data_IF_663390056222
#
_entry.id   IF_663390056222
#
_cell.length_a   1.000
_cell.length_b   1.000
_cell.length_c   1.000
_cell.angle_alpha   90.00
_cell.angle_beta   90.00
_cell.angle_gamma   90.00
#
_symmetry.space_group_name_H-M   'P 1'
#
loop_
_entity.id
_entity.type
_entity.pdbx_description
1 polymer ?
#
# COMPACT_ATOMS: atom_id res chain seq x y z
N UNK A 1 -11.15 16.24 -29.89
CA UNK A 1 -9.81 16.40 -30.06
C UNK A 1 -9.36 17.64 -28.94
N UNK A 2 -8.81 17.06 -28.03
CA UNK A 2 -8.86 18.27 -26.74
C UNK A 2 -7.56 19.21 -27.28
N UNK A 3 -7.90 20.30 -27.01
CA UNK A 3 -6.59 21.20 -27.29
C UNK A 3 -6.35 21.92 -26.13
N UNK A 4 -7.04 21.25 -25.21
CA UNK A 4 -6.46 21.48 -23.84
C UNK A 4 -5.02 20.30 -23.45
N UNK A 5 -5.23 19.32 -23.73
CA UNK A 5 -4.41 18.52 -23.84
C UNK A 5 -3.22 19.01 -24.74
N UNK A 6 -3.48 19.28 -25.94
CA UNK A 6 -2.66 19.80 -26.62
C UNK A 6 -1.85 21.24 -25.58
N UNK A 7 -2.50 21.92 -25.71
CA UNK A 7 -1.72 23.20 -24.84
C UNK A 7 -0.71 22.78 -23.77
N UNK A 8 -1.31 21.74 -22.67
CA UNK A 8 -0.05 21.09 -21.85
C UNK A 8 0.94 20.51 -22.59
N UNK A 9 1.04 19.72 -23.61
CA UNK A 9 1.95 18.86 -24.03
C UNK A 9 2.69 20.07 -25.07
N UNK A 10 2.34 21.51 -25.40
CA UNK A 10 3.12 22.33 -25.67
C UNK A 10 4.03 23.43 -25.02
N UNK A 11 3.44 23.19 -24.00
CA UNK A 11 3.70 23.94 -22.48
C UNK A 11 4.90 22.85 -21.77
N UNK A 12 4.87 21.45 -21.55
CA UNK A 12 5.93 20.71 -21.50
C UNK A 12 7.21 20.31 -22.14
N UNK A 13 7.11 20.66 -24.19
CA UNK A 13 7.80 20.36 -24.43
C UNK A 13 8.77 21.62 -24.46
N UNK A 14 7.78 22.74 -24.60
CA UNK A 14 8.90 24.15 -24.05
C UNK A 14 9.90 24.09 -22.99
N UNK A 15 8.79 23.97 -22.04
CA UNK A 15 9.69 23.90 -20.74
C UNK A 15 11.01 22.88 -20.28
N UNK A 16 10.63 21.22 -21.15
CA UNK A 16 11.66 20.81 -21.02
C UNK A 16 12.88 20.84 -21.95
N UNK A 17 12.81 21.52 -23.05
CA UNK A 17 13.60 22.08 -24.28
C UNK A 17 14.86 23.14 -23.48
N UNK A 18 13.98 24.08 -22.83
CA UNK A 18 14.56 25.00 -22.04
C UNK A 18 15.40 24.38 -20.35
N UNK A 19 14.66 23.42 -20.42
CA UNK A 19 15.81 22.33 -19.27
C UNK A 19 16.60 21.60 -19.80
N UNK A 20 16.81 21.97 -21.53
CA UNK A 20 18.00 20.75 -21.94
C UNK A 20 17.86 19.46 -21.60
N UNK A 21 17.00 18.82 -21.44
CA UNK A 21 16.38 17.79 -21.46
C UNK A 21 16.83 16.59 -22.27
N UNK A 22 17.12 15.35 -22.57
CA UNK A 22 17.61 14.66 -23.84
C UNK A 22 16.33 14.20 -24.35
N UNK A 23 15.46 13.52 -23.17
CA UNK A 23 14.22 12.86 -23.66
C UNK A 23 12.93 13.19 -22.53
N UNK A 24 11.51 13.04 -22.96
CA UNK A 24 10.81 13.20 -22.57
C UNK A 24 9.55 12.68 -23.06
N UNK A 25 8.80 12.43 -21.74
CA UNK A 25 7.75 11.40 -22.12
C UNK A 25 6.42 12.81 -22.11
N UNK A 26 5.27 11.85 -22.89
CA UNK A 26 4.34 12.76 -23.20
C UNK A 26 2.89 11.66 -23.54
N UNK A 27 1.86 12.10 -22.78
CA UNK A 27 0.47 11.34 -22.81
C UNK A 27 0.40 10.41 -24.35
N UNK A 28 0.23 9.28 -24.42
CA UNK A 28 -0.16 8.81 -25.71
C UNK A 28 -1.76 9.51 -26.23
N UNK A 29 -1.71 9.74 -27.54
CA UNK A 29 -3.01 10.17 -28.22
C UNK A 29 -2.47 10.21 -29.96
N UNK A 30 -3.65 9.65 -30.53
CA UNK A 30 -3.31 9.51 -32.64
C UNK A 30 -2.63 11.28 -32.70
N UNK A 31 -3.68 12.03 -32.07
CA UNK A 31 -3.37 13.79 -32.29
C UNK A 31 -1.78 13.64 -32.10
N UNK A 32 -1.15 13.34 -30.66
CA UNK A 32 0.17 14.04 -30.24
C UNK A 32 1.10 13.01 -30.89
N UNK A 33 0.74 11.73 -31.26
CA UNK A 33 1.41 10.64 -32.26
C UNK A 33 1.78 11.70 -33.81
N UNK A 34 0.56 11.99 -34.00
CA UNK A 34 0.90 12.73 -35.15
C UNK A 34 1.70 14.04 -35.83
N UNK A 35 0.92 14.55 -34.58
CA UNK A 35 2.08 16.11 -34.06
C UNK A 35 3.52 16.06 -34.05
N UNK A 36 3.76 14.78 -33.33
CA UNK A 36 5.05 14.17 -33.05
C UNK A 36 5.98 13.76 -34.00
N UNK A 37 5.46 12.85 -35.00
CA UNK A 37 6.04 12.51 -36.53
C UNK A 37 6.23 13.90 -37.48
N UNK A 38 4.90 14.62 -37.42
CA UNK A 38 5.56 15.80 -38.55
C UNK A 38 6.84 16.67 -37.91
N UNK A 39 6.59 17.07 -36.57
CA UNK A 39 8.15 17.88 -35.99
C UNK A 39 9.23 16.98 -35.94
N UNK A 40 9.18 15.64 -36.21
CA UNK A 40 10.54 14.90 -36.32
C UNK A 40 10.61 14.77 -37.95
N UNK A 41 9.99 15.03 -38.66
CA UNK A 41 9.95 15.08 -40.20
C UNK A 41 10.60 16.72 -40.36
N UNK A 42 10.47 17.49 -39.87
CA UNK A 42 10.90 18.92 -39.84
C UNK A 42 11.98 18.87 -39.13
N UNK A 43 12.36 18.07 -38.45
CA UNK A 43 13.82 18.08 -37.56
C UNK A 43 13.89 18.79 -36.34
N UNK A 44 12.79 18.93 -35.84
CA UNK A 44 12.50 19.39 -33.98
C UNK A 44 12.96 18.71 -32.99
N UNK A 45 13.35 17.64 -33.78
CA UNK A 45 12.74 16.54 -32.87
C UNK A 45 13.96 15.46 -33.13
N UNK A 46 14.56 14.58 -32.31
CA UNK A 46 15.47 13.56 -32.51
C UNK A 46 14.78 12.38 -33.00
N UNK A 47 13.61 11.85 -31.93
CA UNK A 47 13.28 10.43 -32.31
C UNK A 47 11.76 10.75 -31.55
N UNK A 48 10.68 10.01 -31.92
CA UNK A 48 9.34 9.26 -31.37
C UNK A 48 9.17 7.82 -31.71
N UNK A 49 9.29 7.80 -30.10
CA UNK A 49 8.78 5.92 -29.52
C UNK A 49 7.86 6.14 -28.95
N UNK A 50 6.98 4.55 -28.91
CA UNK A 50 6.32 4.49 -28.14
C UNK A 50 6.91 4.02 -26.64
N UNK A 51 5.72 4.23 -25.38
CA UNK A 51 6.42 3.52 -23.86
C UNK A 51 5.56 3.47 -22.99
N UNK A 52 6.19 3.33 -21.92
CA UNK A 52 5.49 2.89 -20.62
C UNK A 52 5.63 4.24 -20.07
N UNK A 53 5.78 4.54 -18.13
CA UNK A 53 5.95 5.32 -17.97
C UNK A 53 7.90 5.58 -17.52
N UNK A 54 8.28 4.57 -17.97
CA UNK A 54 9.87 4.70 -18.25
C UNK A 54 10.35 4.84 -19.47
N UNK A 55 11.36 5.16 -20.17
CA UNK A 55 11.82 5.41 -21.51
C UNK A 55 12.28 3.81 -21.64
N UNK A 56 11.59 3.58 -23.42
CA UNK A 56 11.59 2.14 -23.83
C UNK A 56 13.77 2.22 -24.24
N UNK A 57 13.92 1.44 -23.89
CA UNK A 57 15.40 0.64 -24.34
C UNK A 57 16.27 1.08 -25.32
N UNK A 58 14.98 1.14 -26.11
CA UNK A 58 15.53 1.80 -27.71
C UNK A 58 15.73 3.05 -27.96
N UNK A 59 15.17 3.77 -26.86
CA UNK A 59 15.38 5.15 -26.70
C UNK A 59 16.73 5.48 -26.21
N UNK A 60 18.06 5.05 -25.82
CA UNK A 60 18.99 4.88 -25.82
C UNK A 60 20.42 4.36 -26.65
N UNK A 61 20.93 4.91 -27.19
CA UNK A 61 22.36 3.55 -28.01
C UNK A 61 22.05 2.85 -27.49
N UNK A 62 22.70 1.97 -27.76
CA UNK A 62 23.05 0.54 -27.68
C UNK A 62 24.46 0.41 -26.78
N UNK A 63 24.01 0.74 -25.22
CA UNK A 63 25.24 0.76 -24.39
C UNK A 63 25.64 -0.67 -24.07
N UNK A 64 26.88 -0.60 -23.38
CA UNK A 64 27.08 -2.07 -22.92
C UNK A 64 25.90 -2.52 -22.27
N UNK A 65 25.64 -3.62 -22.21
CA UNK A 65 24.47 -4.68 -21.41
C UNK A 65 24.60 -4.53 -20.08
N UNK A 66 23.34 -3.83 -19.21
CA UNK A 66 23.64 -3.76 -18.13
C UNK A 66 23.54 -5.25 -17.46
N UNK A 67 24.72 -5.47 -17.00
CA UNK A 67 25.17 -7.33 -16.66
C UNK A 67 24.79 -6.95 -15.18
N UNK A 68 23.57 -6.26 -14.63
CA UNK A 68 23.36 -6.34 -13.65
C UNK A 68 24.07 -6.57 -12.07
N UNK A 69 25.38 -6.51 -12.31
CA UNK A 69 25.73 -6.43 -11.08
C UNK A 69 26.77 -5.60 -11.07
N UNK A 70 27.01 -4.77 -11.72
CA UNK A 70 27.58 -3.50 -11.65
C UNK A 70 26.80 -2.16 -11.86
N UNK A 71 25.82 -1.80 -11.03
CA UNK A 71 24.74 -0.86 -11.31
C UNK A 71 25.06 0.57 -10.65
N UNK A 72 25.79 1.62 -10.72
CA UNK A 72 25.71 3.12 -9.84
C UNK A 72 24.66 3.47 -9.17
N UNK A 73 23.35 3.07 -9.70
CA UNK A 73 21.97 3.06 -8.20
C UNK A 73 22.44 2.03 -7.25
N UNK A 74 21.83 2.37 -5.87
CA UNK A 74 21.40 1.57 -5.15
C UNK A 74 20.85 0.45 -4.87
N UNK A 75 21.37 -0.73 -5.68
CA UNK A 75 20.45 -1.52 -5.74
C UNK A 75 20.24 -2.26 -3.97
N UNK A 76 18.74 -2.54 -3.71
CA UNK A 76 18.71 -2.94 -2.41
C UNK A 76 19.56 -4.51 -2.44
N UNK A 77 19.96 -5.25 -1.14
CA UNK A 77 20.20 -6.38 -1.67
C UNK A 77 19.50 -7.41 -1.82
N UNK A 78 18.55 -7.23 -1.95
CA UNK A 78 17.39 -8.07 -2.57
C UNK A 78 17.57 -8.25 -4.07
N UNK A 79 17.76 -6.87 -4.52
CA UNK A 79 17.93 -7.20 -5.87
C UNK A 79 19.06 -7.03 -6.76
N UNK A 80 20.64 -7.59 -5.76
CA UNK A 80 21.81 -8.02 -6.27
C UNK A 80 21.83 -9.35 -5.61
N UNK A 81 20.96 -10.18 -5.24
CA UNK A 81 20.93 -11.46 -4.89
C UNK A 81 19.40 -11.91 -4.39
N UNK A 82 18.43 -12.67 -5.33
CA UNK A 82 17.37 -12.68 -5.24
C UNK A 82 16.88 -13.77 -3.92
N UNK A 83 17.80 -14.21 -3.25
CA UNK A 83 17.84 -15.47 -1.83
C UNK A 83 18.60 -14.98 -1.11
N UNK A 84 18.27 -13.79 -0.81
CA UNK A 84 18.66 -13.16 0.60
C UNK A 84 17.65 -13.09 1.34
N UNK A 85 17.85 -13.21 2.99
CA UNK A 85 16.76 -12.78 4.01
C UNK A 85 15.58 -11.56 3.71
N UNK A 86 16.22 -10.55 3.36
CA UNK A 86 15.43 -9.58 2.84
C UNK A 86 13.99 -9.68 1.48
N UNK A 87 14.91 -10.50 0.59
CA UNK A 87 13.82 -11.39 -0.41
C UNK A 87 12.83 -12.61 0.07
N UNK A 88 13.65 -13.16 0.93
CA UNK A 88 12.54 -13.99 1.79
C UNK A 88 11.47 -13.74 2.32
N UNK A 89 11.76 -11.91 3.06
CA UNK A 89 10.73 -11.70 4.13
C UNK A 89 9.33 -11.14 3.03
N UNK A 90 10.29 -10.22 1.79
CA UNK A 90 9.18 -9.86 0.96
C UNK A 90 8.42 -11.39 0.16
N UNK A 91 8.81 -12.07 -0.33
CA UNK A 91 7.84 -13.07 -0.89
C UNK A 91 7.05 -13.40 0.01
N UNK A 92 7.50 -13.58 1.33
CA UNK A 92 6.34 -14.57 2.41
C UNK A 92 5.00 -13.58 2.57
N UNK A 93 5.41 -12.37 2.65
CA UNK A 93 4.48 -10.57 2.75
C UNK A 93 3.62 -10.71 1.46
N UNK A 94 4.28 -10.86 0.38
CA UNK A 94 3.65 -10.41 -0.93
C UNK A 94 2.36 -11.75 -1.20
N UNK A 95 3.45 -13.01 -1.41
CA UNK A 95 2.50 -14.42 -1.20
C UNK A 95 1.76 -15.02 -0.60
N UNK A 96 1.89 -14.55 0.88
CA UNK A 96 1.31 -14.79 1.90
C UNK A 96 1.84 -16.69 1.93
N UNK A 97 3.29 -16.67 1.80
CA UNK A 97 3.98 -17.98 1.25
C UNK A 97 3.95 -18.84 3.10
N UNK A 98 3.62 -20.20 2.69
CA UNK A 98 4.42 -20.83 3.72
C UNK A 98 5.39 -21.44 4.38
N UNK A 99 6.69 -21.64 5.69
CA UNK A 99 7.56 -22.27 5.06
C UNK A 99 7.92 -23.20 4.34
N UNK A 100 7.57 -23.74 4.08
CA UNK A 100 7.55 -25.02 2.93
C UNK A 100 7.60 -24.08 1.67
N UNK A 101 6.79 -23.18 0.96
CA UNK A 101 6.49 -23.02 0.16
C UNK A 101 7.94 -22.15 -0.08
N UNK A 102 8.55 -21.43 0.78
CA UNK A 102 10.28 -20.81 0.59
C UNK A 102 10.92 -21.64 0.80
N UNK A 103 10.91 -22.61 1.30
CA UNK A 103 11.91 -24.13 1.05
C UNK A 103 11.85 -24.13 -0.43
N UNK A 104 11.01 -24.88 -0.70
CA UNK A 104 10.84 -25.56 -2.18
C UNK A 104 11.46 -23.96 -3.50
N UNK A 105 11.41 -22.57 -3.09
CA UNK A 105 11.42 -21.59 -3.65
C UNK A 105 13.20 -21.96 -3.93
N UNK A 106 13.63 -22.12 -2.93
CA UNK A 106 15.15 -22.37 -3.00
C UNK A 106 15.81 -21.26 -1.87
N UNK A 107 15.20 -21.03 -0.78
CA UNK A 107 15.33 -20.11 -0.03
C UNK A 107 16.75 -20.42 1.04
N UNK A 108 18.19 -20.03 1.62
CA UNK A 108 18.59 -20.76 2.61
C UNK A 108 17.61 -20.65 4.06
N UNK A 109 17.92 -21.95 4.51
CA UNK A 109 17.33 -21.96 5.90
C UNK A 109 17.57 -20.36 6.54
N UNK A 110 18.58 -19.96 6.95
CA UNK A 110 18.46 -18.80 7.56
C UNK A 110 18.11 -17.47 7.05
N UNK A 111 17.85 -17.85 5.60
CA UNK A 111 16.97 -16.08 5.26
C UNK A 111 15.25 -17.02 5.47
N UNK A 112 14.88 -18.25 5.61
CA UNK A 112 13.61 -19.00 5.93
C UNK A 112 13.28 -18.40 7.30
N UNK A 113 13.72 -18.64 8.25
CA UNK A 113 13.88 -18.59 9.83
C UNK A 113 13.75 -17.03 9.85
N UNK A 114 14.96 -16.38 9.08
CA UNK A 114 14.68 -14.45 9.64
C UNK A 114 13.70 -14.37 8.86
N UNK A 115 13.19 -14.82 7.55
CA UNK A 115 11.53 -14.30 7.56
C UNK A 115 10.20 -14.66 8.35
N UNK A 116 10.67 -15.31 9.22
CA UNK A 116 9.89 -16.29 10.49
C UNK A 116 9.89 -15.31 11.32
N UNK A 117 10.42 -15.02 11.92
CA UNK A 117 10.85 -14.19 13.06
C UNK A 117 10.64 -12.34 12.81
N UNK A 118 10.83 -12.27 11.44
CA UNK A 118 10.52 -10.90 11.12
C UNK A 118 9.23 -10.10 10.96
N UNK A 119 8.47 -11.20 10.70
CA UNK A 119 7.36 -11.21 9.96
C UNK A 119 6.15 -10.80 11.17
N UNK A 120 6.15 -11.71 12.08
CA UNK A 120 5.82 -11.42 13.68
C UNK A 120 6.26 -9.93 13.79
N UNK A 121 4.64 -9.26 14.65
CA UNK A 121 4.27 -8.19 15.32
C UNK A 121 5.51 -8.44 16.69
N UNK A 122 6.70 -7.44 17.15
CA UNK A 122 6.53 -7.33 18.19
C UNK A 122 5.87 -7.29 19.76
N UNK A 123 6.00 -7.42 20.79
CA UNK A 123 5.37 -7.17 21.84
C UNK A 123 5.01 -6.05 22.12
N UNK A 124 5.70 -4.90 21.67
CA UNK A 124 5.37 -3.55 22.02
C UNK A 124 4.37 -2.70 21.01
N UNK A 125 4.09 -3.43 19.63
CA UNK A 125 3.38 -3.25 18.81
C UNK A 125 2.07 -3.77 18.64
N UNK A 126 1.98 -5.27 19.73
CA UNK A 126 0.61 -5.79 19.85
C UNK A 126 0.29 -4.74 21.12
N UNK A 127 0.79 -4.21 21.95
CA UNK A 127 0.51 -3.05 22.97
C UNK A 127 -0.22 -1.92 22.27
N UNK A 128 0.28 -1.44 21.45
CA UNK A 128 0.09 -0.71 21.30
C UNK A 128 -0.96 -0.63 19.94
N UNK A 129 -1.07 -1.49 19.01
CA UNK A 129 -2.26 -1.87 18.48
C UNK A 129 -3.54 -2.01 19.51
N UNK A 130 -3.71 -1.90 20.82
CA UNK A 130 -4.66 -2.21 21.40
C UNK A 130 -5.04 -3.52 22.41
N UNK A 131 -4.21 -4.73 21.40
CA UNK A 131 -4.16 -5.95 21.84
C UNK A 131 -4.41 -7.25 23.12
N UNK A 132 -3.26 -6.18 23.99
CA UNK A 132 -3.59 -6.37 25.55
C UNK A 132 -5.00 -6.03 26.31
N UNK A 133 -5.24 -4.88 25.89
CA UNK A 133 -6.96 -4.29 26.27
C UNK A 133 -7.61 -5.23 25.74
N UNK A 134 -7.70 -5.91 24.51
CA UNK A 134 -8.68 -7.08 23.90
C UNK A 134 -8.43 -8.58 24.83
N UNK A 135 -7.12 -8.63 25.13
CA UNK A 135 -6.89 -9.82 25.89
C UNK A 135 -7.87 -10.03 27.07
N UNK A 136 -7.41 -8.56 27.99
CA UNK A 136 -8.26 -8.33 28.85
C UNK A 136 -9.84 -8.85 29.15
N UNK A 137 -10.68 -7.50 28.29
CA UNK A 137 -11.80 -7.75 27.92
C UNK A 137 -12.39 -9.26 27.67
N UNK A 138 -11.78 -9.94 26.96
CA UNK A 138 -11.89 -10.85 26.63
C UNK A 138 -11.90 -12.36 27.69
N UNK A 139 -10.58 -12.24 28.49
CA UNK A 139 -10.57 -12.83 30.02
C UNK A 139 -11.97 -12.57 30.50
N UNK A 140 -12.15 -11.03 31.02
CA UNK A 140 -12.88 -10.91 31.89
C UNK A 140 -14.59 -10.96 31.23
N UNK A 141 -15.11 -11.27 29.99
CA UNK A 141 -15.97 -11.48 29.74
C UNK A 141 -16.08 -13.39 29.54
N UNK A 142 -15.32 -13.97 29.60
CA UNK A 142 -15.19 -15.73 30.04
C UNK A 142 -15.43 -15.63 31.47
N UNK A 143 -14.51 -15.28 32.08
CA UNK A 143 -15.15 -15.01 33.64
C UNK A 143 -16.24 -14.86 34.26
N UNK A 144 -17.16 -13.63 33.44
CA UNK A 144 -18.59 -13.47 33.23
C UNK A 144 -19.38 -14.88 33.12
N UNK A 145 -18.93 -15.42 31.46
CA UNK A 145 -19.86 -16.30 30.58
C UNK A 145 -19.60 -17.68 31.88
N UNK A 146 -18.51 -17.45 32.60
CA UNK A 146 -18.31 -18.89 33.08
C UNK A 146 -19.48 -18.75 34.81
N UNK A 147 -19.47 -17.87 35.51
CA UNK A 147 -20.12 -17.52 36.45
C UNK A 147 -21.74 -17.75 36.33
N UNK A 148 -22.10 -16.98 35.01
CA UNK A 148 -23.62 -17.09 34.56
C UNK A 148 -23.91 -18.13 34.16
N UNK A 149 -23.03 -19.21 33.60
CA UNK A 149 -23.45 -20.24 33.11
C UNK A 149 -23.18 -21.50 34.51
N UNK A 150 -22.72 -21.25 35.64
CA UNK A 150 -22.49 -21.77 36.86
C UNK A 150 -23.60 -21.77 37.61
N UNK A 151 -24.02 -20.62 37.65
CA UNK A 151 -25.31 -20.22 38.56
C UNK A 151 -26.67 -20.49 37.71
N UNK A 152 -26.72 -20.36 36.74
CA UNK A 152 -27.70 -21.06 35.69
C UNK A 152 -28.17 -22.82 36.18
N UNK A 153 -27.06 -22.94 36.27
CA UNK A 153 -26.74 -24.94 36.02
C UNK A 153 -27.19 -24.91 37.50
N UNK A 154 -27.05 -24.60 38.51
CA UNK A 154 -27.26 -24.83 39.88
C UNK A 154 -28.81 -24.53 39.94
N UNK A 155 -28.79 -23.23 39.99
CA UNK A 155 -30.33 -23.18 40.10
C UNK A 155 -30.93 -24.18 39.19
N UNK A 156 -31.00 -24.35 37.86
CA UNK A 156 -31.72 -25.48 37.39
C UNK A 156 -31.69 -27.12 38.19
N UNK A 157 -30.27 -27.54 38.84
CA UNK A 157 -30.32 -28.82 39.19
C UNK A 157 -30.93 -28.75 41.09
N UNK A 158 -30.48 -27.96 41.28
CA UNK A 158 -30.66 -27.52 42.88
C UNK A 158 -31.79 -26.64 43.27
N UNK A 159 -32.40 -25.98 42.46
CA UNK A 159 -33.57 -24.81 42.95
C UNK A 159 -33.03 -23.56 43.53
N UNK A 160 -34.03 -22.23 43.34
CA UNK A 160 -33.91 -21.31 43.40
C UNK A 160 -32.73 -20.79 44.67
N UNK A 161 -32.77 -20.97 45.62
CA UNK A 161 -32.51 -20.98 47.07
C UNK A 161 -30.66 -21.33 47.00
N UNK A 162 -29.86 -22.21 45.68
CA UNK A 162 -28.96 -22.88 46.08
C UNK A 162 -28.28 -21.84 44.88
N UNK A 163 -28.30 -21.69 43.77
CA UNK A 163 -28.05 -20.58 42.82
C UNK A 163 -27.69 -19.35 43.28
N UNK A 164 -28.96 -18.54 43.61
CA UNK A 164 -28.79 -17.16 43.88
C UNK A 164 -27.75 -16.74 44.57
N UNK A 165 -27.68 -17.53 45.74
CA UNK A 165 -27.27 -16.63 47.08
C UNK A 165 -25.71 -16.51 46.97
N UNK A 166 -24.96 -17.72 46.40
CA UNK A 166 -23.49 -17.97 46.11
C UNK A 166 -22.82 -17.41 44.88
N UNK A 167 -23.74 -16.96 44.15
CA UNK A 167 -23.29 -15.76 42.87
C UNK A 167 -23.87 -14.69 42.71
N UNK A 168 -24.87 -14.12 43.53
CA UNK A 168 -25.51 -12.60 42.97
C UNK A 168 -24.72 -11.61 43.04
N UNK A 169 -24.80 -10.77 42.48
CA UNK A 169 -24.12 -8.88 42.43
C UNK A 169 -24.16 -8.07 43.44
N UNK A 170 -23.19 -7.60 43.38
CA UNK A 170 -23.17 -6.66 44.85
C UNK A 170 -24.41 -5.60 44.62
N UNK A 171 -25.02 -5.48 45.35
CA UNK A 171 -25.89 -4.06 45.19
C UNK A 171 -25.55 -2.70 45.30
N UNK A 172 -25.99 -2.10 44.83
CA UNK A 172 -26.13 -0.67 43.89
C UNK A 172 -25.60 0.49 45.38
N UNK A 173 -24.53 0.82 45.45
CA UNK A 173 -24.07 1.69 46.96
C UNK A 173 -23.03 0.96 47.72
N UNK A 174 -22.77 -0.18 47.46
CA UNK A 174 -21.60 -1.08 47.76
C UNK A 174 -19.86 -0.54 48.21
N UNK A 175 -19.63 0.49 49.61
CA UNK A 175 -18.56 1.18 49.87
C UNK A 175 -16.94 0.19 50.47
N UNK A 176 -16.20 -0.06 49.54
CA UNK A 176 -14.88 -0.69 49.97
C UNK A 176 -14.37 -0.46 50.92
N UNK A 177 -14.36 0.65 52.12
CA UNK A 177 -13.50 1.29 52.72
C UNK A 177 -13.99 1.00 54.21
N UNK A 178 -15.50 0.69 54.16
CA UNK A 178 -16.14 0.42 55.31
C UNK A 178 -16.40 -0.47 56.01
N UNK A 179 -16.30 -1.40 55.38
CA UNK A 179 -16.35 -3.41 55.83
C UNK A 179 -14.84 -3.48 56.02
N UNK A 180 -14.07 -2.88 56.51
CA UNK A 180 -12.91 -3.37 56.92
C UNK A 180 -12.29 -3.75 58.26
N UNK A 181 -13.67 -4.12 59.01
CA UNK A 181 -13.67 -4.19 60.67
C UNK A 181 -14.05 -5.83 60.87
N UNK A 182 -14.62 -6.37 59.97
CA UNK A 182 -15.72 -7.41 60.13
C UNK A 182 -14.87 -8.56 60.38
N UNK A 183 -14.29 -8.79 61.63
CA UNK A 183 -13.64 -10.17 61.90
C UNK A 183 -14.73 -11.38 61.48
N UNK A 184 -13.59 -12.51 61.33
CA UNK A 184 -14.36 -13.42 61.20
C UNK A 184 -14.89 -13.98 62.31
N UNK A 185 -16.41 -14.14 62.21
CA UNK A 185 -17.33 -15.26 62.89
C UNK A 185 -17.41 -16.31 62.38
N UNK A 186 -15.93 -17.04 62.48
CA UNK A 186 -16.31 -18.39 62.40
C UNK A 186 -17.11 -19.35 63.05
N UNK A 187 -18.18 -18.96 63.09
CA UNK A 187 -18.69 -20.60 64.04
C UNK A 187 -19.91 -20.68 63.82
N UNK A 188 -20.32 -21.71 63.51
CA UNK A 188 -21.57 -22.21 63.65
C UNK A 188 -22.21 -22.99 62.11
N UNK A 189 -21.92 -24.22 61.28
CA UNK A 189 -22.91 -24.60 60.21
C UNK A 189 -22.18 -26.37 60.66
N UNK A 190 -23.25 -27.36 60.53
CA UNK A 190 -23.71 -28.35 60.85
C UNK A 190 -22.71 -29.32 59.32
N UNK A 191 -22.64 -30.65 60.10
CA UNK A 191 -22.18 -31.61 59.05
C UNK A 191 -22.70 -32.00 57.28
N UNK A 192 -24.16 -32.24 57.37
CA UNK A 192 -24.93 -31.59 56.92
C UNK A 192 -24.76 -30.62 55.36
N UNK A 193 -24.26 -29.65 56.13
CA UNK A 193 -24.10 -28.68 54.41
C UNK A 193 -23.25 -28.71 54.33
N UNK A 194 -22.12 -29.38 54.65
CA UNK A 194 -20.75 -29.20 53.87
C UNK A 194 -20.33 -30.22 52.90
N UNK A 195 -21.11 -30.93 53.37
CA UNK A 195 -21.11 -32.28 52.16
C UNK A 195 -22.00 -31.89 50.62
N UNK A 196 -23.43 -30.82 50.69
CA UNK A 196 -23.69 -30.38 49.61
C UNK A 196 -22.91 -29.30 49.02
N UNK A 197 -22.70 -28.44 49.94
CA UNK A 197 -21.36 -27.84 49.10
C UNK A 197 -20.10 -28.21 48.43
N UNK A 198 -19.62 -29.16 49.02
CA UNK A 198 -18.77 -29.70 47.96
C UNK A 198 -19.41 -30.75 46.70
N UNK A 199 -20.03 -31.14 46.64
CA UNK A 199 -21.06 -31.64 45.93
C UNK A 199 -21.51 -30.16 44.47
N UNK A 200 -21.82 -29.51 44.92
CA UNK A 200 -22.01 -28.14 43.91
C UNK A 200 -21.17 -27.30 43.87
N UNK A 201 -19.67 -27.33 45.01
CA UNK A 201 -18.61 -26.93 43.96
C UNK A 201 -17.32 -27.90 43.06
N UNK A 202 -18.06 -28.97 43.20
CA UNK A 202 -17.61 -29.58 41.60
C UNK A 202 -18.24 -30.00 40.66
N UNK A 203 -19.76 -29.54 40.72
CA UNK A 203 -20.56 -29.76 40.01
C UNK A 203 -20.21 -28.50 39.12
N UNK A 204 -20.00 -27.17 39.50
CA UNK A 204 -19.62 -26.01 39.09
C UNK A 204 -18.28 -26.10 38.58
N UNK A 205 -17.31 -26.59 39.26
CA UNK A 205 -16.01 -27.04 38.83
C UNK A 205 -16.21 -27.75 36.68
N UNK A 206 -17.26 -28.50 36.93
CA UNK A 206 -17.58 -29.46 35.60
C UNK A 206 -17.48 -28.70 34.71
N UNK A 207 -19.01 -27.67 35.09
CA UNK A 207 -19.77 -27.01 34.19
C UNK A 207 -18.76 -25.74 33.82
N UNK A 208 -17.54 -25.26 34.41
CA UNK A 208 -16.66 -24.19 34.04
C UNK A 208 -15.56 -25.27 33.00
N UNK A 209 -15.00 -26.74 33.39
CA UNK A 209 -14.16 -27.20 32.35
C UNK A 209 -15.07 -27.49 30.88
N UNK A 210 -16.27 -28.06 30.78
CA UNK A 210 -17.18 -28.06 29.88
C UNK A 210 -17.09 -27.02 29.18
N UNK A 211 -17.30 -25.79 29.49
CA UNK A 211 -17.13 -24.54 28.74
C UNK A 211 -15.31 -24.22 28.42
N UNK A 212 -14.57 -24.35 29.37
CA UNK A 212 -13.47 -24.08 28.53
C UNK A 212 -13.42 -25.02 27.62
N UNK A 213 -13.83 -26.05 26.99
CA UNK A 213 -13.37 -27.29 26.26
C UNK A 213 -13.82 -26.30 24.80
N UNK A 214 -15.01 -25.81 25.12
CA UNK A 214 -15.50 -24.89 23.50
C UNK A 214 -14.04 -23.95 23.45
N UNK A 215 -13.50 -23.19 23.69
CA UNK A 215 -12.61 -22.56 23.25
C UNK A 215 -11.30 -22.86 22.59
N UNK A 216 -10.67 -22.04 21.55
CA UNK A 216 -9.46 -22.21 21.26
C UNK A 216 -8.52 -22.35 22.05
N UNK A 217 -7.26 -23.40 21.88
CA UNK A 217 -6.53 -23.34 22.31
C UNK A 217 -5.65 -21.87 22.79
N UNK A 218 -5.31 -21.38 21.97
CA UNK A 218 -4.92 -19.75 21.90
C UNK A 218 -5.83 -18.63 23.23
N UNK A 219 -7.06 -18.87 23.40
CA UNK A 219 -8.32 -18.79 24.33
C UNK A 219 -7.92 -18.85 25.34
N UNK A 220 -8.25 -20.26 25.47
CA UNK A 220 -7.95 -20.67 26.60
C UNK A 220 -6.32 -20.52 27.29
N UNK A 221 -5.10 -20.71 26.61
CA UNK A 221 -4.16 -20.55 27.40
C UNK A 221 -4.15 -18.27 28.09
N UNK A 222 -5.11 -17.91 27.34
CA UNK A 222 -5.33 -16.49 27.92
C UNK A 222 -6.10 -17.02 29.35
N UNK A 223 -6.94 -17.33 29.42
CA UNK A 223 -7.56 -17.55 30.40
C UNK A 223 -6.58 -18.60 31.45
N UNK A 224 -6.05 -19.57 31.34
CA UNK A 224 -5.23 -20.54 32.11
C UNK A 224 -4.14 -19.92 32.65
N UNK A 225 -3.32 -18.44 31.74
CA UNK A 225 -2.40 -17.59 32.38
C UNK A 225 -2.93 -16.52 33.35
N UNK A 226 -4.08 -16.47 33.05
CA UNK A 226 -4.82 -15.53 33.91
C UNK A 226 -5.47 -16.40 35.79
N UNK A 227 -5.27 -17.75 35.48
CA UNK A 227 -5.91 -18.56 36.18
C UNK A 227 -5.27 -18.36 37.91
N UNK A 228 -4.55 -18.25 38.75
CA UNK A 228 -3.44 -18.01 39.48
C UNK A 228 -4.33 -16.43 40.02
N UNK A 229 -4.82 -15.64 39.66
CA UNK A 229 -5.44 -14.78 39.94
C UNK A 229 -6.52 -15.26 40.90
N UNK A 230 -6.54 -16.03 41.97
CA UNK A 230 -7.57 -16.63 42.38
C UNK A 230 -8.86 -15.66 42.60
N UNK A 231 -10.11 -16.53 42.42
CA UNK A 231 -11.58 -16.27 42.71
C UNK A 231 -11.69 -16.36 43.82
N UNK A 232 -10.90 -15.56 44.80
CA UNK A 232 -11.27 -15.39 46.10
C UNK A 232 -12.81 -14.84 46.49
N UNK A 233 -13.21 -15.44 47.73
CA UNK A 233 -14.70 -15.25 48.35
C UNK A 233 -14.71 -13.64 48.86
N UNK A 234 -13.84 -12.93 48.67
CA UNK A 234 -13.62 -11.31 49.08
C UNK A 234 -13.37 -10.30 48.01
N UNK A 235 -14.04 -9.23 47.50
CA UNK A 235 -13.97 -8.17 46.93
C UNK A 235 -14.29 -8.64 45.54
N UNK A 236 -15.50 -9.34 44.41
CA UNK A 236 -15.93 -8.69 43.22
C UNK A 236 -15.37 -7.99 42.39
N UNK A 237 -15.27 -6.82 42.52
CA UNK A 237 -14.55 -6.04 41.83
C UNK A 237 -13.23 -5.51 41.97
N UNK A 238 -12.32 -6.16 43.26
CA UNK A 238 -10.41 -6.20 43.24
C UNK A 238 -10.26 -6.84 42.21
N UNK A 239 -10.64 -8.15 41.92
CA UNK A 239 -10.00 -8.92 41.08
C UNK A 239 -9.83 -8.76 39.42
N UNK A 240 -10.75 -8.14 38.90
CA UNK A 240 -11.04 -6.95 37.75
C UNK A 240 -10.12 -6.35 37.37
N UNK A 241 -9.85 -5.22 38.25
CA UNK A 241 -9.05 -4.61 38.21
C UNK A 241 -7.38 -4.84 38.21
N UNK A 242 -6.96 -6.40 38.95
CA UNK A 242 -5.75 -6.87 38.60
C UNK A 242 -5.48 -7.76 37.39
N UNK A 243 -6.25 -7.94 36.91
CA UNK A 243 -6.44 -8.82 35.49
C UNK A 243 -6.43 -7.42 34.36
N UNK A 244 -6.66 -6.38 34.81
CA UNK A 244 -6.68 -5.13 33.94
C UNK A 244 -5.12 -4.58 33.89
N UNK A 245 -4.06 -4.97 35.20
CA UNK A 245 -3.53 -4.65 35.58
C UNK A 245 -1.99 -5.73 34.53
N UNK A 246 -3.07 -7.02 34.09
CA UNK A 246 -1.84 -8.16 34.11
C UNK A 246 -1.19 -7.92 32.62
N UNK A 247 0.53 -7.79 32.67
CA UNK A 247 0.66 -7.35 31.22
C UNK A 247 1.52 -9.62 30.99
N UNK A 248 0.71 -9.50 29.82
CA UNK A 248 0.16 -11.00 29.12
C UNK A 248 1.52 -11.50 28.76
N UNK A 249 1.88 -12.56 28.32
CA UNK A 249 3.06 -13.10 27.82
C UNK A 249 2.91 -13.00 26.33
N UNK A 250 4.18 -13.14 25.69
CA UNK A 250 3.99 -12.74 24.00
C UNK A 250 3.32 -13.34 23.38
N UNK A 251 3.86 -14.80 23.19
CA UNK A 251 3.53 -16.02 22.53
C UNK A 251 1.70 -16.33 22.69
N UNK A 252 1.29 -15.84 23.71
CA UNK A 252 -0.17 -16.17 24.09
C UNK A 252 -1.06 -14.74 23.60
N UNK A 253 -0.50 -13.50 23.81
CA UNK A 253 -1.18 -12.51 22.82
C UNK A 253 -0.76 -12.58 21.52
N UNK A 254 0.21 -13.21 20.83
CA UNK A 254 0.08 -13.43 19.60
C UNK A 254 -0.74 -14.40 19.35
N UNK A 255 -0.72 -15.70 19.85
CA UNK A 255 -1.46 -16.84 19.52
C UNK A 255 -2.89 -16.28 19.34
N UNK A 256 -3.79 -15.39 20.55
CA UNK A 256 -4.64 -15.01 20.40
C UNK A 256 -4.84 -13.55 19.18
N UNK A 257 -3.95 -12.93 19.04
CA UNK A 257 -3.55 -11.88 17.61
C UNK A 257 -4.09 -12.83 16.42
N UNK A 258 -3.74 -13.76 16.69
CA UNK A 258 -3.45 -14.93 15.06
C UNK A 258 -3.01 -14.89 14.38
N UNK A 259 -2.89 -15.58 13.40
CA UNK A 259 -1.79 -15.55 12.37
C UNK A 259 -2.26 -14.45 11.28
N UNK A 260 -2.99 -13.97 11.15
CA UNK A 260 -3.40 -12.91 10.06
C UNK A 260 -3.13 -11.42 10.57
N UNK A 261 -2.45 -11.67 11.74
CA UNK A 261 -1.96 -10.08 12.31
C UNK A 261 -0.31 -10.11 11.95
N UNK A 262 0.22 -10.30 10.97
CA UNK A 262 1.73 -10.21 10.53
C UNK A 262 1.91 -8.76 10.14
N UNK A 263 3.31 -8.63 10.11
CA UNK A 263 4.01 -7.16 9.64
C UNK A 263 3.70 -6.88 8.17
N UNK A 264 3.25 -6.25 7.97
CA UNK A 264 2.96 -5.31 6.54
C UNK A 264 4.34 -4.43 5.85
N UNK A 265 4.18 -4.67 4.48
CA UNK A 265 5.24 -4.75 3.80
C UNK A 265 5.69 -2.97 4.58
N UNK A 266 4.45 -1.88 4.05
CA UNK A 266 4.48 -0.78 4.75
C UNK A 266 5.07 -0.16 5.97
N UNK A 267 4.48 -1.25 7.46
CA UNK A 267 4.88 -1.20 8.42
C UNK A 267 6.54 -1.70 8.14
N UNK A 268 7.16 -2.41 7.72
CA UNK A 268 8.12 -2.70 8.07
C UNK A 268 9.16 -2.30 7.19
N UNK A 269 8.75 -1.31 6.23
CA UNK A 269 9.61 0.18 5.46
C UNK A 269 9.90 1.31 6.24
N UNK A 270 8.84 1.30 7.49
CA UNK A 270 8.82 2.77 8.29
C UNK A 270 9.51 2.04 9.07
N UNK A 271 9.41 0.84 10.03
CA UNK A 271 9.93 0.71 11.58
C UNK A 271 10.89 0.06 11.29
N UNK A 272 11.60 -0.24 10.01
CA UNK A 272 13.03 -0.86 9.84
C UNK A 272 12.68 -2.82 10.12
N UNK A 273 14.35 -2.97 10.25
CA UNK A 273 14.08 -4.95 10.94
C UNK A 273 14.99 -4.59 11.98
N UNK A 274 14.81 -5.91 12.30
CA UNK A 274 16.13 -6.14 13.50
C UNK A 274 16.66 -7.20 13.06
N UNK A 275 17.74 -6.66 13.09
CA UNK A 275 18.95 -7.65 13.08
C UNK A 275 19.97 -7.82 13.63
N UNK A 276 20.69 -9.55 13.87
CA UNK A 276 21.64 -9.74 14.66
C UNK A 276 22.85 -9.58 14.00
N UNK A 277 23.78 -9.07 14.24
CA UNK A 277 25.04 -8.80 13.94
C UNK A 277 26.35 -9.29 15.39
N UNK A 278 26.73 -9.93 14.60
CA UNK A 278 27.77 -10.14 15.98
C UNK A 278 27.70 -10.51 17.40
N UNK A 279 26.02 -10.97 17.72
CA UNK A 279 25.65 -11.37 18.96
C UNK A 279 25.18 -10.04 19.74
N UNK A 280 24.71 -8.98 18.82
CA UNK A 280 24.19 -7.59 19.20
C UNK A 280 22.93 -7.46 18.46
N UNK A 281 21.90 -7.08 18.85
CA UNK A 281 20.55 -6.87 18.24
C UNK A 281 20.53 -5.32 17.74
N UNK A 282 20.73 -4.59 16.89
CA UNK A 282 20.45 -3.79 16.07
C UNK A 282 19.13 -3.98 15.34
N UNK A 283 18.30 -2.92 16.35
CA UNK A 283 16.99 -2.18 15.92
C UNK A 283 16.83 -1.22 14.66
N UNK A 284 15.58 -1.10 13.91
CA UNK A 284 15.23 -0.28 13.25
C UNK A 284 15.78 -0.18 12.00
N UNK A 285 17.14 -1.26 11.45
CA UNK A 285 17.75 -1.47 10.00
C UNK A 285 16.49 -1.13 8.98
N UNK A 286 16.70 0.21 8.02
CA UNK A 286 15.97 -0.04 7.09
C UNK A 286 16.39 -0.88 6.04
N UNK A 287 15.08 -1.58 5.84
CA UNK A 287 14.64 -2.64 4.79
C UNK A 287 13.95 -2.12 3.57
N UNK A 288 14.70 -1.76 2.37
CA UNK A 288 14.23 -1.39 0.90
C UNK A 288 13.74 -2.80 0.30
N UNK A 289 12.34 -3.20 0.30
CA UNK A 289 12.13 -4.23 -0.61
C UNK A 289 11.88 -3.71 -2.25
N UNK A 290 12.27 -4.63 -2.96
CA UNK A 290 13.15 -4.50 -4.11
C UNK A 290 11.26 -3.97 -4.85
N UNK A 291 11.18 -2.70 -5.16
CA UNK A 291 10.08 -2.83 -6.03
C UNK A 291 9.54 -3.24 -6.82
N UNK A 292 8.58 -4.04 -7.23
CA UNK A 292 8.21 -4.82 -8.20
C UNK A 292 8.52 -4.01 -9.54
N UNK A 293 9.28 -4.55 -10.60
CA UNK A 293 9.92 -3.83 -11.93
C UNK A 293 8.18 -3.71 -12.13
N UNK A 294 7.59 -2.53 -12.76
CA UNK A 294 6.52 -2.34 -13.04
C UNK A 294 6.47 -3.49 -14.50
N UNK A 295 5.98 -4.59 -14.01
CA UNK A 295 5.68 -5.20 -15.28
C UNK A 295 4.04 -5.02 -15.67
N UNK A 296 4.36 -4.39 -16.32
CA UNK A 296 2.97 -4.41 -17.22
C UNK A 296 2.68 -5.60 -17.99
N UNK A 297 1.68 -6.18 -17.20
CA UNK A 297 1.25 -7.79 -17.49
C UNK A 297 1.31 -8.05 -18.75
N UNK A 298 0.81 -6.96 -19.86
CA UNK A 298 1.31 -7.10 -21.42
C UNK A 298 2.15 -6.90 -21.84
N UNK A 299 3.36 -6.62 -21.39
CA UNK A 299 4.88 -6.53 -21.91
C UNK A 299 4.66 -5.29 -22.72
N UNK A 300 4.49 -3.82 -22.34
CA UNK A 300 4.61 -2.23 -23.07
C UNK A 300 5.62 -2.12 -24.04
N UNK A 301 6.87 -2.68 -23.89
CA UNK A 301 8.45 -2.41 -25.01
C UNK A 301 8.20 -3.50 -26.15
N UNK A 302 7.17 -4.09 -26.34
CA UNK A 302 6.99 -4.66 -27.77
C UNK A 302 5.59 -3.82 -28.32
N UNK A 303 5.73 -3.94 -29.48
CA UNK A 303 4.75 -2.74 -30.28
C UNK A 303 3.17 -3.42 -29.91
N UNK A 304 3.21 -3.12 -28.78
CA UNK A 304 1.47 -3.93 -28.91
C UNK A 304 0.16 -3.03 -28.77
N UNK A 305 -0.72 -3.75 -29.02
CA UNK A 305 -2.61 -3.13 -29.41
C UNK A 305 -2.45 -2.21 -28.50
N UNK A 306 -2.90 -0.87 -28.36
CA UNK A 306 -3.59 -0.44 -27.03
C UNK A 306 -4.87 -0.64 -26.81
N UNK A 307 -5.33 -1.04 -26.27
CA UNK A 307 -6.21 -1.36 -25.14
C UNK A 307 -6.67 -0.56 -24.77
N UNK A 308 -8.15 -0.49 -23.96
CA UNK A 308 -8.85 0.38 -22.95
C UNK A 308 -8.05 0.32 -21.35
N UNK A 309 -7.53 -0.88 -21.28
CA UNK A 309 -6.49 -0.73 -19.56
C UNK A 309 -5.41 0.34 -19.94
N UNK A 310 -4.95 -0.33 -21.05
CA UNK A 310 -3.31 0.16 -21.18
C UNK A 310 -3.35 2.05 -21.70
N UNK A 311 -4.49 2.35 -22.63
CA UNK A 311 -3.97 3.70 -22.75
C UNK A 311 -4.12 4.92 -21.74
N UNK A 312 -3.99 4.89 -20.04
CA UNK A 312 -3.52 5.68 -19.50
C UNK A 312 -2.10 5.53 -19.13
N UNK A 313 -1.19 4.59 -18.74
CA UNK A 313 -0.47 4.17 -18.76
C UNK A 313 1.26 4.48 -20.12
N UNK A 314 0.40 4.32 -21.29
CA UNK A 314 0.88 4.98 -22.49
C UNK A 314 1.30 5.74 -22.80
N UNK A 315 2.48 6.10 -23.12
CA UNK A 315 3.47 7.45 -23.40
C UNK A 315 3.88 7.41 -24.79
N UNK A 316 4.17 8.73 -25.06
CA UNK A 316 5.29 8.90 -26.41
C UNK A 316 6.59 8.99 -25.35
N UNK A 317 7.55 8.85 -26.07
CA UNK A 317 8.79 9.52 -25.63
C UNK A 317 9.31 10.20 -26.85
N UNK A 318 9.78 11.13 -26.83
CA UNK A 318 10.53 12.17 -27.59
C UNK A 318 11.32 12.47 -27.20
N UNK A 319 12.57 12.32 -28.27
CA UNK A 319 14.00 13.07 -28.28
C UNK A 319 14.35 14.63 -28.21
N UNK A 320 14.47 15.33 -27.54
CA UNK A 320 14.49 16.84 -28.33
C UNK A 320 15.93 16.55 -28.38
N UNK A 321 16.26 17.93 -29.59
CA UNK A 321 17.44 18.27 -30.42
C UNK A 321 18.14 19.54 -29.50
N UNK A 322 19.52 19.35 -30.14
CA UNK A 322 20.38 20.68 -29.31
C UNK A 322 21.71 21.08 -30.59
N UNK A 323 21.81 21.69 -30.39
CA UNK A 323 23.02 22.21 -31.36
C UNK A 323 23.26 23.76 -31.24
N UNK A 324 24.68 23.62 -30.89
CA UNK A 324 25.53 24.47 -30.41
C UNK A 324 25.21 24.90 -28.50
N UNK A 325 24.54 24.05 -27.85
CA UNK A 325 23.95 24.31 -26.64
C UNK A 325 22.79 24.93 -26.62
N UNK A 326 22.22 25.02 -27.58
CA UNK A 326 20.85 25.77 -27.85
C UNK A 326 20.02 25.04 -28.44
N UNK A 327 18.39 25.21 -27.63
CA UNK A 327 17.53 24.09 -28.34
C UNK A 327 16.80 24.20 -29.37
N UNK A 328 16.47 23.34 -30.29
CA UNK A 328 16.28 23.34 -31.79
C UNK A 328 14.92 24.02 -31.92
N UNK A 329 14.00 23.37 -30.70
CA UNK A 329 12.62 23.61 -30.66
C UNK A 329 12.56 24.70 -29.32
N UNK A 330 12.55 26.34 -29.97
CA UNK A 330 12.77 27.21 -29.07
C UNK A 330 11.50 27.41 -28.12
N UNK A 331 10.64 27.66 -29.20
CA UNK A 331 9.35 28.10 -28.58
C UNK A 331 7.95 27.15 -29.84
N UNK A 332 7.28 27.22 -28.35
CA UNK A 332 5.63 26.07 -28.98
C UNK A 332 4.52 27.00 -28.48
N UNK A 333 3.89 27.72 -29.55
CA UNK A 333 2.88 28.59 -29.49
C UNK A 333 1.85 28.23 -29.80
N UNK A 334 0.42 28.08 -29.43
CA UNK A 334 -1.00 27.34 -29.67
C UNK A 334 -1.51 28.85 -30.64
N UNK A 335 -1.77 28.35 -31.86
CA UNK A 335 -2.97 29.63 -32.55
C UNK A 335 -3.93 29.14 -32.39
N UNK A 336 -5.06 28.40 -32.32
CA UNK A 336 -6.12 27.69 -31.98
C UNK A 336 -6.21 27.52 -30.45
N UNK A 337 -6.39 28.19 -29.58
CA UNK A 337 -7.24 27.97 -28.44
C UNK A 337 -8.30 27.10 -28.05
N UNK A 338 -8.24 26.17 -27.34
CA UNK A 338 -9.53 25.88 -26.40
C UNK A 338 -10.64 26.44 -26.22
N UNK A 339 -10.86 28.14 -26.22
CA UNK A 339 -11.77 28.66 -26.45
C UNK A 339 -12.20 29.54 -27.41
N UNK A 340 -11.12 29.70 -28.11
CA UNK A 340 -11.39 30.35 -29.31
C UNK A 340 -10.63 29.53 -30.72
N UNK A 341 -11.29 28.66 -31.71
CA UNK A 341 -11.06 27.64 -32.70
C UNK A 341 -10.89 28.17 -33.80
N UNK A 342 -9.45 28.66 -34.41
CA UNK A 342 -9.52 29.35 -35.85
C UNK A 342 -9.25 28.68 -36.94
N UNK A 343 -10.16 29.00 -38.15
CA UNK A 343 -10.13 27.78 -39.17
C UNK A 343 -9.57 28.82 -40.57
N UNK A 344 -8.76 28.61 -41.39
CA UNK A 344 -8.44 29.02 -42.67
C UNK A 344 -8.51 28.82 -43.67
N UNK A 345 -8.87 29.18 -44.85
CA UNK A 345 -8.95 28.71 -46.18
C UNK A 345 -7.42 28.43 -46.84
N UNK A 346 -7.09 27.68 -47.84
CA UNK A 346 -6.15 28.06 -48.52
C UNK A 346 -5.82 29.19 -49.29
N UNK A 347 -6.52 30.54 -49.62
CA UNK A 347 -5.94 31.26 -49.54
C UNK A 347 -5.19 32.33 -48.43
N UNK A 348 -6.11 31.69 -47.53
CA UNK A 348 -5.47 32.68 -46.47
C UNK A 348 -4.84 31.86 -45.41
N UNK A 349 -3.69 30.59 -45.69
CA UNK A 349 -2.79 29.83 -45.20
C UNK A 349 -1.89 30.52 -46.49
N UNK A 350 -2.26 30.64 -47.44
CA UNK A 350 -1.01 31.57 -48.51
C UNK A 350 -0.55 32.74 -48.61
N UNK A 351 -1.40 33.31 -47.65
CA UNK A 351 -1.32 35.01 -47.26
C UNK A 351 -0.52 35.17 -46.00
N UNK A 352 -0.40 33.59 -45.23
CA UNK A 352 0.08 33.59 -44.05
C UNK A 352 1.38 32.57 -44.19
N UNK A 353 1.68 31.94 -45.01
CA UNK A 353 3.14 31.75 -45.24
C UNK A 353 3.75 32.97 -45.89
N UNK A 354 3.50 33.60 -46.61
CA UNK A 354 3.85 34.74 -46.96
C UNK A 354 4.38 36.08 -46.56
N UNK A 355 3.96 35.57 -45.11
CA UNK A 355 4.61 36.41 -43.98
C UNK A 355 3.13 37.87 -43.93
N UNK A 356 2.16 37.62 -44.54
CA UNK A 356 0.77 38.45 -44.74
C UNK A 356 0.16 37.85 -43.53
N UNK A 357 -0.68 38.61 -43.10
CA UNK A 357 -2.17 38.81 -41.81
C UNK A 357 -3.05 38.07 -42.57
N UNK A 358 -4.00 36.66 -41.92
CA UNK A 358 -5.39 36.47 -42.46
C UNK A 358 -5.96 36.42 -40.64
N UNK A 359 -6.45 37.37 -41.45
CA UNK A 359 -7.35 37.50 -39.56
C UNK A 359 -6.77 37.79 -38.57
N UNK A 360 -6.83 37.08 -37.61
CA UNK A 360 -6.11 37.09 -35.90
C UNK A 360 -4.65 36.56 -36.32
N UNK A 361 -4.34 35.72 -37.02
CA UNK A 361 -3.35 34.80 -37.42
C UNK A 361 -2.23 35.75 -38.18
N UNK A 362 -1.30 35.91 -37.42
CA UNK A 362 -0.34 36.68 -37.57
C UNK A 362 0.70 35.83 -39.00
N UNK A 363 1.48 36.40 -40.24
CA UNK A 363 2.09 35.55 -40.90
C UNK A 363 3.44 34.96 -39.77
N UNK A 364 4.15 34.06 -41.22
CA UNK A 364 4.95 33.42 -40.86
C UNK A 364 6.26 34.00 -41.13
N UNK A 365 7.06 34.70 -39.73
CA UNK A 365 8.05 36.28 -40.20
C UNK A 365 9.42 35.44 -40.01
N UNK A 366 9.86 34.28 -38.71
CA UNK A 366 10.84 34.08 -38.63
C UNK A 366 11.21 32.53 -39.25
N UNK A 367 12.31 32.25 -40.03
CA UNK A 367 13.19 31.18 -40.77
C UNK A 367 13.00 30.42 -39.74
N UNK A 368 12.48 29.33 -40.40
CA UNK A 368 12.95 28.05 -39.64
C UNK A 368 11.71 27.80 -39.11
N UNK A 369 10.83 28.49 -39.11
CA UNK A 369 9.26 28.41 -38.70
C UNK A 369 8.22 27.89 -39.09
N UNK A 370 7.45 26.86 -38.33
CA UNK A 370 6.56 26.17 -39.02
C UNK A 370 5.18 26.10 -38.34
N UNK A 371 4.20 26.05 -39.32
CA UNK A 371 2.50 26.13 -38.41
C UNK A 371 1.97 24.69 -39.23
N UNK A 372 1.34 23.95 -37.62
CA UNK A 372 1.50 22.85 -37.94
C UNK A 372 -0.64 23.02 -38.09
N UNK A 373 -1.21 22.22 -39.04
CA UNK A 373 -2.47 22.48 -39.30
C UNK A 373 -3.24 21.57 -39.30
N UNK A 374 -4.27 21.25 -38.74
CA UNK A 374 -5.29 19.98 -38.59
C UNK A 374 -6.47 20.78 -39.70
N UNK A 375 -6.31 18.87 -40.79
CA UNK A 375 -6.93 19.16 -41.86
C UNK A 375 -7.91 17.54 -42.09
N UNK A 376 -8.92 17.83 -42.58
CA UNK A 376 -9.54 16.11 -43.12
C UNK A 376 -8.51 14.81 -43.53
N UNK A 377 -7.42 15.27 -43.99
CA UNK A 377 -6.40 14.53 -44.60
C UNK A 377 -5.16 13.96 -43.30
N UNK A 378 -5.57 14.55 -42.20
CA UNK A 378 -4.48 14.46 -40.76
C UNK A 378 -4.00 15.88 -40.41
N UNK A 379 -2.47 15.23 -39.92
CA UNK A 379 -2.10 16.84 -39.34
C UNK A 379 -0.72 17.52 -40.43
N UNK A 380 -0.66 17.97 -40.72
CA UNK A 380 0.26 18.45 -41.91
C UNK A 380 0.66 20.00 -42.00
N UNK A 381 1.45 20.26 -42.30
CA UNK A 381 2.77 21.64 -42.36
C UNK A 381 1.71 22.60 -43.20
N UNK A 382 1.87 23.84 -43.01
CA UNK A 382 1.01 24.83 -43.37
C UNK A 382 1.01 25.28 -44.58
N UNK A 383 2.60 24.63 -45.23
CA UNK A 383 3.58 24.74 -46.32
C UNK A 383 2.49 23.48 -47.08
N UNK A 384 2.72 22.62 -46.84
CA UNK A 384 2.22 21.15 -47.15
C UNK A 384 0.69 21.71 -47.90
N UNK A 385 0.02 21.86 -46.79
CA UNK A 385 -1.76 22.36 -47.35
C UNK A 385 -1.64 23.14 -48.39
N UNK A 386 -0.80 24.84 -48.48
CA UNK A 386 -1.05 25.31 -49.81
C UNK A 386 -0.93 24.28 -50.83
N UNK A 387 0.41 23.69 -51.08
CA UNK A 387 0.58 22.96 -52.02
C UNK A 387 -0.61 22.24 -52.98
N UNK A 388 -1.30 21.65 -51.44
CA UNK A 388 -1.89 20.34 -51.92
C UNK A 388 -3.44 21.39 -52.00
N UNK A 389 -3.89 22.64 -51.89
CA UNK A 389 -4.92 23.50 -52.35
C UNK A 389 -5.99 22.92 -50.78
N UNK A 390 -5.59 22.82 -49.51
CA UNK A 390 -6.26 22.10 -48.54
C UNK A 390 -6.61 23.08 -46.99
N UNK A 391 -7.49 23.64 -46.91
CA UNK A 391 -7.89 24.73 -45.44
C UNK A 391 -7.67 23.89 -44.01
N UNK A 392 -7.56 24.34 -43.39
CA UNK A 392 -7.61 23.61 -42.17
C UNK A 392 -7.90 24.18 -40.50
N UNK A 393 -7.17 23.46 -40.05
CA UNK A 393 -7.33 24.55 -37.92
C UNK A 393 -6.30 24.63 -38.17
N UNK A 394 -5.74 25.83 -37.97
CA UNK A 394 -4.19 26.00 -37.38
C UNK A 394 -3.70 25.47 -36.12
N UNK A 395 -2.94 24.63 -35.77
CA UNK A 395 -3.15 24.24 -34.51
C UNK A 395 -1.87 24.96 -33.48
N UNK A 396 -1.08 24.65 -34.18
CA UNK A 396 0.24 25.60 -33.37
C UNK A 396 1.33 26.21 -34.01
N UNK A 397 2.06 27.11 -33.58
CA UNK A 397 3.60 27.41 -34.79
C UNK A 397 4.75 26.86 -33.73
N UNK A 398 5.84 26.76 -34.30
CA UNK A 398 7.17 26.11 -34.01
C UNK A 398 8.27 26.77 -34.26
N UNK A 399 9.29 27.19 -33.73
CA UNK A 399 10.40 27.59 -33.80
C UNK A 399 11.68 27.83 -32.91
#
# INVERSE_FOLDING_TARGET
MSLVNLAHVCSHLQNASLARLGLTPIPYTKLHLSVALLLHRQGFLSQVKLGGLSPPASCFGNGPSDNNRISSHLLTPAQRNPFTPEAALEFKIRNKATKEALQQHGFPSDAVDFAEEQIMMSYDDLVNDGWAARAVRFVLKVRKDIRNRQANALTTVFGEDSGARQFAEVPEGYDPEKDRDLEEDEDFEGEENAAQRKENHDFANRVKYEFLATLTDAQRALYDETSYLKEGAIWKGRNDAQVSQHKFEYATLQAFAGPSKRRSANYIEREGVTLNVMGLEVTKQPITFAKPEYADPDGLDDEGVVTQANRASRRLWLGLKYHDSMPVLSKLKLISKPTKRIWLSHSDLSRVIRGQEAGEVKGLRQIGEIMVVSTDRGIMEARDCVERRIGGQPLMRVW
#
